data_IF_841604859772
#
_entry.id   IF_841604859772
#
_cell.length_a   1.000
_cell.length_b   1.000
_cell.length_c   1.000
_cell.angle_alpha   90.00
_cell.angle_beta   90.00
_cell.angle_gamma   90.00
#
_symmetry.space_group_name_H-M   'P 1'
#
loop_
_entity.id
_entity.type
_entity.pdbx_description
1 polymer ?
#
# COMPACT_ATOMS: atom_id res chain seq x y z
N UNK A 1 10.94 14.09 16.27
CA UNK A 1 10.64 15.13 16.74
C UNK A 1 11.77 15.99 16.64
N UNK A 2 12.92 15.94 17.41
CA UNK A 2 14.06 16.69 17.33
C UNK A 2 14.86 16.60 16.38
N UNK A 3 14.43 15.56 15.63
CA UNK A 3 15.66 15.63 14.43
C UNK A 3 15.14 16.35 13.35
N UNK A 4 13.88 16.41 13.36
CA UNK A 4 12.77 17.67 12.42
C UNK A 4 12.94 18.90 12.81
N UNK A 5 13.22 18.99 13.95
CA UNK A 5 12.96 20.89 15.00
C UNK A 5 14.40 21.09 14.65
N UNK A 6 15.30 20.57 14.38
CA UNK A 6 16.99 20.78 14.29
C UNK A 6 17.10 20.17 13.11
N UNK A 7 16.35 19.92 12.26
CA UNK A 7 17.16 19.71 10.72
C UNK A 7 17.33 20.75 9.58
N UNK A 8 18.39 20.20 8.86
CA UNK A 8 18.91 21.08 7.78
C UNK A 8 19.08 20.77 6.93
N UNK A 9 18.61 21.45 5.60
CA UNK A 9 18.29 21.30 4.29
C UNK A 9 19.33 22.50 3.60
N UNK A 10 20.18 21.71 2.48
CA UNK A 10 20.69 22.60 1.87
C UNK A 10 21.99 23.34 2.59
N UNK A 11 22.40 22.74 3.86
CA UNK A 11 22.67 24.12 4.57
C UNK A 11 22.21 25.85 5.53
N UNK A 12 20.87 25.00 5.60
CA UNK A 12 19.71 26.04 6.05
C UNK A 12 19.14 25.13 7.37
N UNK A 13 18.57 25.90 8.56
CA UNK A 13 18.26 25.12 9.11
C UNK A 13 16.62 25.44 8.89
N UNK A 14 15.75 24.13 9.08
CA UNK A 14 14.41 24.22 8.52
C UNK A 14 13.75 25.03 9.74
N UNK A 15 12.46 25.84 8.78
CA UNK A 15 11.76 26.64 9.63
C UNK A 15 10.48 26.16 10.54
N UNK A 16 9.88 26.53 11.82
CA UNK A 16 8.39 25.67 12.05
C UNK A 16 7.51 25.21 11.18
N UNK A 17 7.56 25.92 10.24
CA UNK A 17 6.60 25.95 8.77
C UNK A 17 6.95 24.57 8.27
N UNK A 18 7.96 24.70 7.87
CA UNK A 18 8.59 23.51 7.10
C UNK A 18 8.57 21.45 7.76
N UNK A 19 8.75 22.09 9.21
CA UNK A 19 9.15 21.04 9.83
C UNK A 19 7.14 20.68 9.93
N UNK A 20 6.61 21.08 10.64
CA UNK A 20 5.48 21.28 10.70
C UNK A 20 4.55 20.40 9.32
N UNK A 21 4.97 20.91 8.07
CA UNK A 21 4.93 20.62 6.55
C UNK A 21 5.20 19.21 6.43
N UNK A 22 6.38 19.03 6.78
CA UNK A 22 7.01 17.90 6.92
C UNK A 22 6.27 16.56 7.90
N UNK A 23 6.25 16.81 8.86
CA UNK A 23 5.72 16.10 10.28
C UNK A 23 4.09 15.89 9.63
N UNK A 24 3.36 17.04 9.13
CA UNK A 24 2.09 16.33 8.57
C UNK A 24 1.98 15.56 7.15
N UNK A 25 3.09 15.89 6.40
CA UNK A 25 3.08 14.83 5.56
C UNK A 25 3.54 13.30 5.95
N UNK A 26 4.04 13.13 6.47
CA UNK A 26 4.74 11.71 6.96
C UNK A 26 3.39 10.85 8.22
N UNK A 27 2.72 11.88 8.30
CA UNK A 27 1.12 11.33 9.30
C UNK A 27 0.40 11.33 8.48
N UNK A 28 -0.03 12.19 7.13
CA UNK A 28 -0.47 11.40 5.94
C UNK A 28 -0.21 10.31 5.15
N UNK A 29 0.49 10.62 5.22
CA UNK A 29 1.50 9.25 3.91
C UNK A 29 1.35 8.11 4.82
N UNK A 30 1.93 8.00 6.29
CA UNK A 30 1.43 6.76 6.86
C UNK A 30 0.26 6.14 7.51
N UNK A 31 -0.89 7.20 7.41
CA UNK A 31 -1.98 6.59 8.33
C UNK A 31 -2.71 6.12 7.69
N UNK A 32 -3.25 6.79 5.98
CA UNK A 32 -4.39 6.14 5.39
C UNK A 32 -4.02 4.98 4.38
N UNK A 33 -3.02 4.86 3.49
CA UNK A 33 -2.56 4.44 2.66
C UNK A 33 -2.22 3.05 3.44
N UNK A 34 -1.29 3.00 4.62
CA UNK A 34 -0.98 1.58 5.67
C UNK A 34 -2.51 0.84 5.88
N UNK A 35 -2.87 1.99 6.41
CA UNK A 35 -4.84 0.96 6.76
C UNK A 35 -5.35 0.40 5.18
N UNK A 36 -5.33 1.58 4.27
CA UNK A 36 -5.97 0.62 3.03
C UNK A 36 -5.35 -1.11 3.20
N UNK A 37 -3.82 -0.66 3.01
CA UNK A 37 -2.66 -2.31 2.17
C UNK A 37 -3.39 -3.19 3.22
N UNK A 38 -3.55 -2.80 4.81
CA UNK A 38 -3.30 -4.03 5.65
C UNK A 38 -4.94 -4.41 5.82
N UNK A 39 -6.13 -3.78 5.29
CA UNK A 39 -7.27 -4.03 5.58
C UNK A 39 -7.82 -5.01 3.70
N UNK A 40 -6.79 -4.77 2.98
CA UNK A 40 -6.49 -5.07 1.47
C UNK A 40 -5.63 -6.37 2.01
N UNK A 41 -4.85 -6.38 2.64
CA UNK A 41 -4.51 -7.79 2.87
C UNK A 41 -4.95 -8.76 3.97
N UNK A 42 -5.45 -8.33 4.78
CA UNK A 42 -6.68 -9.13 5.87
C UNK A 42 -7.67 -9.78 4.74
N UNK A 43 -8.02 -9.05 3.49
CA UNK A 43 -9.02 -9.77 3.04
C UNK A 43 -8.53 -10.73 1.97
N UNK A 44 -7.39 -10.43 1.45
CA UNK A 44 -6.70 -11.45 0.58
C UNK A 44 -6.06 -12.55 1.47
N UNK A 45 -5.92 -12.53 2.93
CA UNK A 45 -5.79 -13.78 3.52
C UNK A 45 -6.67 -14.10 4.13
N UNK A 46 -8.27 -13.91 3.77
CA UNK A 46 -9.32 -14.24 4.45
C UNK A 46 -10.07 -14.80 3.39
N UNK A 47 -10.04 -14.49 1.96
CA UNK A 47 -10.40 -15.03 0.50
C UNK A 47 -9.80 -15.71 -0.06
N UNK A 48 -8.27 -15.71 -0.18
CA UNK A 48 -7.28 -16.85 -0.71
C UNK A 48 -7.99 -18.24 -0.25
N UNK A 49 -8.22 -19.02 -1.32
CA UNK A 49 -8.42 -20.40 -0.33
C UNK A 49 -6.77 -20.79 0.23
N UNK A 50 -6.90 -21.45 1.52
CA UNK A 50 -6.04 -21.92 2.21
C UNK A 50 -4.94 -21.00 2.83
N UNK A 51 -5.24 -19.74 2.15
CA UNK A 51 -4.24 -18.70 2.53
C UNK A 51 -4.04 -18.79 4.31
N UNK A 52 -4.80 -18.05 5.13
CA UNK A 52 -5.07 -18.26 6.25
C UNK A 52 -4.36 -19.26 6.96
N UNK A 53 -4.43 -20.57 6.78
CA UNK A 53 -4.34 -21.63 7.64
C UNK A 53 -2.85 -22.08 7.31
N UNK A 54 -2.49 -21.90 6.11
CA UNK A 54 -1.16 -21.85 5.93
C UNK A 54 -0.43 -20.84 6.77
N UNK A 55 -1.03 -19.56 6.59
CA UNK A 55 0.22 -18.62 7.72
C UNK A 55 -0.06 -18.89 9.00
N UNK A 56 -0.95 -19.28 9.34
CA UNK A 56 -0.89 -19.59 11.12
C UNK A 56 0.06 -21.11 10.73
N UNK A 57 0.01 -21.63 9.83
CA UNK A 57 1.24 -22.90 9.99
C UNK A 57 2.41 -22.71 10.14
N UNK A 58 2.75 -21.62 9.16
CA UNK A 58 3.79 -21.04 8.92
C UNK A 58 4.01 -20.03 8.13
N UNK A 59 4.55 -18.82 8.95
CA UNK A 59 5.29 -17.14 8.42
C UNK A 59 5.82 -17.37 7.32
N UNK A 60 6.65 -18.30 7.05
CA UNK A 60 7.77 -18.04 5.70
C UNK A 60 7.34 -17.00 4.80
N UNK A 61 6.00 -17.42 4.79
CA UNK A 61 5.19 -17.18 3.11
C UNK A 61 4.70 -15.37 3.34
N UNK A 62 4.29 -14.90 4.46
CA UNK A 62 4.06 -13.66 4.40
C UNK A 62 4.63 -12.44 3.93
N UNK A 63 5.63 -12.47 3.95
CA UNK A 63 6.45 -11.36 2.93
C UNK A 63 6.07 -11.37 1.52
N UNK A 64 6.49 -13.04 1.02
CA UNK A 64 5.68 -12.72 -0.71
C UNK A 64 3.93 -12.45 -0.63
N UNK A 65 3.20 -12.81 0.47
CA UNK A 65 1.54 -12.81 0.16
C UNK A 65 1.59 -11.04 0.56
N UNK A 66 2.48 -10.55 1.22
CA UNK A 66 2.33 -9.08 1.36
C UNK A 66 2.56 -8.36 0.16
N UNK A 67 3.45 -8.67 -0.77
CA UNK A 67 4.16 -7.69 -1.66
C UNK A 67 2.79 -8.31 -3.20
N UNK A 68 2.07 -9.51 -3.20
CA UNK A 68 1.16 -9.79 -3.75
C UNK A 68 -0.07 -8.71 -3.27
N UNK A 69 -0.15 -8.64 -1.96
CA UNK A 69 -1.41 -7.81 -1.79
C UNK A 69 -1.17 -6.38 -2.11
N UNK A 70 0.06 -6.11 -1.67
CA UNK A 70 0.41 -4.85 -2.06
C UNK A 70 0.00 -4.06 -3.56
N UNK A 71 0.63 -5.35 -4.57
CA UNK A 71 0.05 -5.37 -6.20
C UNK A 71 -1.40 -5.03 -6.47
N UNK A 72 -1.94 -5.77 -5.51
CA UNK A 72 -3.33 -6.00 -6.04
C UNK A 72 -4.57 -4.88 -5.67
N UNK A 73 -3.66 -4.56 -4.12
CA UNK A 73 -4.46 -3.54 -3.37
C UNK A 73 -4.16 -2.26 -3.62
N UNK A 74 -3.13 -1.34 -4.21
CA UNK A 74 -2.73 -0.57 -4.88
C UNK A 74 -3.25 0.52 -3.57
N UNK A 75 -2.66 1.06 -2.74
CA UNK A 75 -3.74 1.78 -1.40
C UNK A 75 -3.93 3.19 -2.40
N UNK A 76 -2.73 3.98 -2.85
CA UNK A 76 -2.29 4.89 -3.53
C UNK A 76 -2.31 4.85 -5.24
N UNK A 77 -3.71 4.79 -5.86
CA UNK A 77 -3.99 3.92 -7.11
C UNK A 77 -3.43 5.32 -7.95
N UNK A 78 -3.42 6.62 -8.10
CA UNK A 78 -3.89 7.53 -9.07
C UNK A 78 -2.40 8.80 -8.63
N UNK A 79 -1.71 8.70 -9.84
CA UNK A 79 -0.61 10.13 -8.82
C UNK A 79 -0.73 11.57 -10.17
N UNK A 80 -1.25 12.32 -9.99
CA UNK A 80 -1.10 13.88 -11.00
C UNK A 80 0.53 14.20 -11.03
N UNK A 81 0.72 14.19 -12.82
CA UNK A 81 2.17 14.96 -12.84
C UNK A 81 1.85 16.09 -13.62
N UNK A 82 2.44 17.24 -13.49
CA UNK A 82 2.52 18.45 -14.49
C UNK A 82 4.14 18.17 -15.19
N UNK A 83 3.56 18.20 -16.46
CA UNK A 83 4.60 18.54 -17.91
C UNK A 83 5.33 19.71 -17.61
N UNK A 84 6.81 19.54 -17.25
CA UNK A 84 7.38 20.64 -16.71
C UNK A 84 8.06 21.02 -18.49
N UNK A 85 8.93 20.22 -18.97
CA UNK A 85 8.83 20.46 -20.39
C UNK A 85 8.38 19.39 -21.49
N UNK A 86 8.24 19.93 -22.41
CA UNK A 86 7.46 19.36 -23.60
C UNK A 86 8.28 17.72 -23.50
N UNK A 87 7.50 16.47 -23.67
CA UNK A 87 7.90 15.43 -23.53
C UNK A 87 7.10 14.35 -24.68
N UNK A 88 7.48 13.55 -25.15
CA UNK A 88 6.59 12.25 -25.65
C UNK A 88 6.56 10.69 -24.92
N UNK A 89 5.65 10.51 -24.78
CA UNK A 89 5.36 8.87 -23.93
C UNK A 89 4.60 8.32 -24.76
N UNK A 90 4.77 7.28 -25.18
CA UNK A 90 4.14 6.09 -25.94
C UNK A 90 3.49 6.52 -27.09
N UNK A 91 4.12 7.45 -28.19
CA UNK A 91 4.04 8.28 -28.94
C UNK A 91 2.53 9.33 -28.93
N UNK A 92 2.33 9.77 -27.91
CA UNK A 92 1.93 10.89 -27.48
C UNK A 92 2.26 12.02 -26.71
N UNK A 93 2.52 13.23 -27.83
CA UNK A 93 3.41 14.27 -27.32
C UNK A 93 2.46 15.18 -26.00
N UNK A 94 3.19 15.40 -25.19
CA UNK A 94 2.74 15.76 -24.04
C UNK A 94 3.31 17.48 -24.07
N UNK A 95 2.62 18.56 -24.27
CA UNK A 95 3.19 20.06 -24.38
C UNK A 95 3.37 20.35 -22.96
N UNK A 96 4.10 21.40 -22.33
CA UNK A 96 4.43 21.84 -21.56
C UNK A 96 3.15 22.52 -21.02
N UNK A 97 3.37 22.22 -19.42
CA UNK A 97 2.11 22.73 -18.48
C UNK A 97 1.05 21.35 -18.41
N UNK A 98 1.06 20.77 -19.26
CA UNK A 98 0.11 19.69 -19.47
C UNK A 98 0.18 18.60 -17.77
N UNK A 99 -0.99 18.24 -17.58
CA UNK A 99 -1.28 17.10 -16.51
C UNK A 99 -1.29 15.48 -17.22
N UNK A 100 -0.85 15.43 -16.66
CA UNK A 100 -0.73 13.68 -16.57
C UNK A 100 -1.07 12.56 -15.51
N UNK A 101 -1.69 11.97 -15.51
CA UNK A 101 -2.50 10.94 -14.08
C UNK A 101 -1.86 9.66 -14.24
N UNK A 102 -0.92 9.11 -13.34
CA UNK A 102 -0.26 7.84 -13.69
C UNK A 102 -0.84 6.79 -12.85
N UNK A 103 -1.77 6.06 -13.38
CA UNK A 103 -2.65 4.86 -12.90
C UNK A 103 -1.20 3.72 -12.49
N UNK A 104 -1.26 3.97 -11.43
CA UNK A 104 -0.23 2.80 -10.82
C UNK A 104 -0.96 1.11 -10.49
N UNK A 105 -2.38 1.40 -10.34
CA UNK A 105 -3.43 0.44 -9.97
C UNK A 105 -3.06 -0.36 -11.27
N UNK A 106 -3.36 0.26 -12.67
CA UNK A 106 -3.29 -0.18 -13.64
C UNK A 106 -1.90 -0.83 -14.14
N UNK A 107 -0.97 0.42 -13.87
CA UNK A 107 0.08 -0.65 -14.24
C UNK A 107 0.90 -1.92 -13.17
N UNK A 108 -0.01 -2.45 -12.52
CA UNK A 108 0.72 -2.99 -11.24
C UNK A 108 -0.72 -4.37 -11.85
N UNK A 109 -1.66 -4.34 -12.83
CA UNK A 109 -2.01 -5.34 -13.59
C UNK A 109 -1.66 -5.39 -14.90
N UNK A 110 -0.51 -4.59 -15.25
CA UNK A 110 -0.13 -4.68 -16.95
C UNK A 110 -0.23 -6.19 -17.17
N UNK A 111 -0.54 -6.81 -18.28
CA UNK A 111 -0.41 -8.32 -18.80
C UNK A 111 1.09 -8.23 -19.19
N UNK A 112 1.82 -7.52 -19.59
CA UNK A 112 3.42 -7.44 -20.12
C UNK A 112 3.62 -7.50 -19.09
N UNK A 113 3.74 -7.17 -17.88
CA UNK A 113 4.90 -7.40 -16.85
C UNK A 113 4.21 -8.57 -16.24
N UNK A 114 2.65 -8.95 -15.75
CA UNK A 114 2.16 -9.53 -14.71
C UNK A 114 1.53 -10.74 -15.41
N UNK A 115 1.89 -11.78 -15.72
CA UNK A 115 1.20 -13.44 -15.92
C UNK A 115 -0.04 -13.24 -15.17
N UNK A 116 -1.66 -13.06 -15.81
CA UNK A 116 -2.58 -13.74 -14.99
C UNK A 116 -2.85 -12.66 -13.93
N UNK A 117 -2.58 -11.42 -14.39
CA UNK A 117 -2.68 -10.32 -13.36
C UNK A 117 -3.43 -9.77 -12.28
N UNK A 118 -4.60 -10.66 -12.50
CA UNK A 118 -5.67 -10.57 -11.59
C UNK A 118 -5.86 -11.33 -10.55
N UNK A 119 -5.15 -12.59 -10.70
CA UNK A 119 -4.68 -14.03 -9.98
C UNK A 119 -3.60 -13.46 -8.46
N UNK A 120 -4.21 -13.52 -7.43
CA UNK A 120 -3.51 -13.41 -6.39
C UNK A 120 -2.30 -14.79 -6.43
N UNK A 121 -1.28 -14.21 -6.93
CA UNK A 121 -0.18 -15.51 -6.81
C UNK A 121 1.31 -14.77 -6.26
N UNK A 122 1.32 -15.58 -4.80
CA UNK A 122 2.24 -15.10 -4.10
C UNK A 122 3.67 -15.93 -4.25
N UNK A 123 3.92 -17.17 -5.40
CA UNK A 123 5.08 -17.41 -5.92
C UNK A 123 5.34 -16.69 -7.09
N UNK A 124 5.04 -15.73 -7.62
CA UNK A 124 5.44 -14.89 -8.36
C UNK A 124 7.09 -14.59 -8.15
N UNK A 125 7.60 -15.15 -9.18
CA UNK A 125 9.40 -15.13 -9.10
C UNK A 125 9.56 -13.81 -9.38
N UNK A 126 9.08 -12.96 -9.95
CA UNK A 126 9.22 -11.19 -9.84
C UNK A 126 8.10 -10.34 -9.89
N UNK A 127 8.00 -9.58 -8.51
CA UNK A 127 6.91 -8.52 -8.05
C UNK A 127 7.24 -7.39 -7.99
N UNK A 128 7.61 -6.81 -9.36
CA UNK A 128 7.75 -5.19 -9.86
C UNK A 128 6.75 -4.44 -9.47
N UNK A 129 5.49 -4.30 -8.84
CA UNK A 129 4.92 -3.54 -8.40
C UNK A 129 5.22 -2.13 -8.17
N UNK A 130 4.29 -1.36 -8.41
CA UNK A 130 4.48 0.08 -8.58
C UNK A 130 4.01 0.82 -7.48
N UNK A 131 3.21 0.22 -6.55
CA UNK A 131 2.94 0.59 -5.03
C UNK A 131 3.24 1.73 -4.13
N UNK A 132 4.56 1.05 -4.31
CA UNK A 132 5.53 2.38 -3.68
C UNK A 132 6.52 3.28 -4.64
N UNK A 133 5.76 3.42 -5.60
CA UNK A 133 6.52 4.60 -6.77
C UNK A 133 7.62 4.02 -7.04
N UNK A 134 8.61 4.93 -7.70
CA UNK A 134 10.05 4.42 -8.09
C UNK A 134 10.51 5.71 -8.67
N UNK A 135 12.01 5.77 -8.63
CA UNK A 135 12.78 6.92 -9.35
C UNK A 135 12.93 8.06 -7.62
N UNK A 136 12.84 9.11 -7.98
CA UNK A 136 13.03 10.16 -7.05
C UNK A 136 11.94 10.38 -6.17
N UNK A 137 11.13 10.19 -6.07
CA UNK A 137 9.78 10.06 -5.51
C UNK A 137 9.24 8.83 -4.98
N UNK A 138 10.47 7.69 -5.10
CA UNK A 138 9.95 6.34 -4.12
C UNK A 138 9.28 6.60 -3.30
N UNK A 139 8.87 6.00 -2.47
CA UNK A 139 8.16 6.28 -0.79
C UNK A 139 9.20 5.82 -0.06
N UNK A 140 9.20 6.73 0.78
CA UNK A 140 10.41 6.56 2.26
C UNK A 140 9.81 5.53 2.76
N UNK A 141 8.48 5.66 3.25
CA UNK A 141 7.93 4.70 4.29
C UNK A 141 7.91 3.67 3.73
N UNK A 142 8.64 3.07 2.68
CA UNK A 142 7.76 1.61 2.29
C UNK A 142 8.95 0.73 3.47
N UNK A 143 9.85 0.65 3.67
CA UNK A 143 10.24 -0.32 4.59
C UNK A 143 9.46 -0.45 6.14
N UNK A 144 9.02 0.85 6.42
CA UNK A 144 8.07 0.60 8.03
C UNK A 144 7.00 0.39 7.37
N UNK A 145 5.70 0.50 6.69
CA UNK A 145 4.74 0.01 6.07
C UNK A 145 5.28 -1.61 5.86
N UNK A 146 5.67 -1.73 4.96
CA UNK A 146 5.91 -3.56 5.27
C UNK A 146 6.40 -4.31 6.98
N UNK A 147 7.02 -3.31 7.31
CA UNK A 147 7.27 -3.96 9.07
C UNK A 147 5.36 -4.13 9.56
N UNK A 148 5.09 -2.63 9.63
CA UNK A 148 4.12 -2.59 9.97
C UNK A 148 2.77 -3.91 9.59
N UNK A 149 2.62 -3.97 8.19
CA UNK A 149 1.76 -5.09 7.67
C UNK A 149 2.12 -6.40 8.17
N UNK A 150 3.51 -6.55 8.22
CA UNK A 150 4.28 -8.01 8.72
C UNK A 150 3.59 -8.18 10.24
N UNK A 151 3.96 -6.95 11.27
CA UNK A 151 3.94 -7.19 12.14
C UNK A 151 2.25 -7.45 12.56
N UNK A 152 1.31 -6.69 12.23
CA UNK A 152 0.37 -6.49 12.27
C UNK A 152 -0.76 -7.86 11.98
N UNK A 153 -0.40 -8.53 10.92
CA UNK A 153 -0.94 -9.84 10.33
C UNK A 153 -0.38 -10.93 10.99
N UNK A 154 0.81 -10.73 11.48
CA UNK A 154 1.09 -12.17 12.28
C UNK A 154 0.70 -12.04 13.65
N UNK A 155 0.28 -10.69 14.27
CA UNK A 155 -0.51 -10.68 15.92
C UNK A 155 -1.85 -10.65 15.55
N UNK A 156 -2.45 -10.41 14.66
CA UNK A 156 -3.89 -11.03 14.54
C UNK A 156 -4.34 -12.04 14.08
N UNK A 157 -3.30 -13.21 13.30
CA UNK A 157 -3.36 -14.57 13.23
C UNK A 157 -2.78 -15.22 14.25
N UNK A 158 -1.67 -14.76 15.12
CA UNK A 158 -1.69 -15.52 16.25
C UNK A 158 -2.85 -14.85 17.42
N UNK A 159 -3.50 -13.65 17.88
CA UNK A 159 -4.54 -14.09 18.74
C UNK A 159 -6.01 -14.62 18.19
N UNK A 160 -6.01 -14.47 16.83
CA UNK A 160 -7.21 -14.59 16.32
C UNK A 160 -7.13 -16.05 15.17
N UNK A 161 -6.76 -16.98 15.52
CA UNK A 161 -6.31 -18.01 14.43
C UNK A 161 -7.85 -18.37 13.70
N UNK A 162 -8.50 -18.26 14.20
CA UNK A 162 -10.46 -18.47 13.61
C UNK A 162 -10.76 -17.69 12.97
N UNK A 163 -10.24 -16.46 13.11
CA UNK A 163 -10.55 -15.12 11.96
C UNK A 163 -10.95 -15.28 10.79
N UNK A 164 -12.40 -14.61 10.20
CA UNK A 164 -13.01 -14.91 9.11
C UNK A 164 -13.68 -14.06 8.74
N UNK A 165 -13.95 -14.16 7.18
CA UNK A 165 -15.29 -12.74 6.77
C UNK A 165 -16.50 -12.94 7.43
N UNK A 166 -17.09 -12.38 7.63
CA UNK A 166 -18.57 -12.68 8.21
C UNK A 166 -19.58 -11.51 7.34
N UNK A 167 -19.75 -11.29 6.00
CA UNK A 167 -20.59 -10.37 5.38
C UNK A 167 -19.18 -9.95 3.89
N UNK A 168 -19.76 -9.26 3.06
CA UNK A 168 -19.11 -8.76 2.00
C UNK A 168 -18.35 -7.61 2.77
N UNK A 169 -16.76 -7.08 2.01
CA UNK A 169 -16.36 -6.20 2.36
C UNK A 169 -17.22 -5.29 1.26
N UNK A 170 -17.08 -3.85 2.30
CA UNK A 170 -17.37 -2.53 1.32
C UNK A 170 -15.80 -1.83 1.21
N UNK A 171 -16.18 -1.57 -0.01
CA UNK A 171 -14.96 -0.13 -0.78
C UNK A 171 -15.81 0.45 -0.90
N UNK A 172 -14.27 1.71 -0.76
CA UNK A 172 -14.94 3.06 -0.61
C UNK A 172 -15.09 3.69 -1.82
N UNK A 173 -14.53 2.80 -3.13
CA UNK A 173 -13.71 3.61 -4.25
C UNK A 173 -13.00 4.06 -4.10
N UNK A 174 -12.65 5.52 -4.75
CA UNK A 174 -11.55 6.18 -4.90
C UNK A 174 -11.49 7.48 -4.15
N UNK A 175 -11.39 7.11 -2.28
CA UNK A 175 -11.19 8.81 -1.84
C UNK A 175 -10.09 9.94 -2.15
N UNK A 176 -10.95 10.82 -2.00
CA UNK A 176 -10.32 11.89 -2.72
C UNK A 176 -9.30 11.92 -4.03
N UNK A 177 -10.10 10.88 -4.84
CA UNK A 177 -9.80 10.58 -6.50
C UNK A 177 -8.52 10.17 -6.62
N UNK A 178 -8.04 9.38 -5.46
CA UNK A 178 -6.82 8.56 -5.56
C UNK A 178 -6.18 7.55 -4.49
N UNK A 179 -7.18 6.88 -3.37
CA UNK A 179 -6.91 6.12 -2.18
C UNK A 179 -7.66 5.45 -2.42
N UNK A 180 -7.76 4.30 -2.89
CA UNK A 180 -8.44 2.86 -2.24
C UNK A 180 -8.45 2.49 -1.05
N UNK A 181 -9.65 2.32 -0.36
CA UNK A 181 -9.80 1.70 0.84
C UNK A 181 -10.78 0.99 0.96
N UNK A 182 -11.05 0.26 2.40
CA UNK A 182 -12.29 -0.69 2.72
C UNK A 182 -13.00 0.06 3.82
N UNK A 183 -14.41 0.83 3.44
CA UNK A 183 -15.04 1.19 4.90
C UNK A 183 -15.11 0.34 5.90
N UNK A 184 -15.65 -0.51 5.60
CA UNK A 184 -16.03 -1.81 6.21
C UNK A 184 -15.39 -3.09 5.52
N UNK A 185 -14.90 -3.85 6.57
CA UNK A 185 -14.36 -5.39 6.22
C UNK A 185 -14.64 -6.14 7.41
N UNK A 186 -15.99 -6.67 7.37
CA UNK A 186 -16.31 -7.73 8.70
C UNK A 186 -16.09 -8.94 8.91
N UNK A 187 -15.40 -8.60 10.07
CA UNK A 187 -14.70 -10.04 10.34
C UNK A 187 -15.27 -10.54 12.00
N UNK A 188 -15.31 -12.41 12.11
CA UNK A 188 -15.84 -12.71 13.18
C UNK A 188 -14.74 -13.33 13.18
N UNK A 189 -14.22 -13.83 14.93
CA UNK A 189 -13.74 -14.74 15.36
C UNK A 189 -14.09 -15.20 16.79
N UNK A 190 -13.46 -16.18 17.40
CA UNK A 190 -13.77 -16.78 18.46
C UNK A 190 -12.95 -15.86 19.76
N UNK A 191 -13.61 -15.50 20.54
CA UNK A 191 -13.06 -14.42 21.84
C UNK A 191 -12.80 -15.70 22.66
N UNK A 192 -11.24 -15.98 23.11
CA UNK A 192 -10.73 -16.78 23.92
C UNK A 192 -11.01 -15.78 25.78
N UNK A 193 -11.48 -16.63 26.08
CA UNK A 193 -11.89 -16.00 27.47
C UNK A 193 -10.52 -15.62 28.20
N UNK A 194 -10.23 -14.35 28.50
CA UNK A 194 -8.94 -13.98 29.26
C UNK A 194 -9.47 -15.47 30.61
N UNK A 195 -8.81 -16.08 30.87
CA UNK A 195 -8.73 -16.86 32.48
C UNK A 195 -7.86 -15.84 33.58
#
# INVERSE_FOLDING_TARGET
>A
LTHLANGVIEGRKIDDVGAAGLLLAYILGGHHSTGSALGGLIRHVLTVPGLRDELVADRKALPAVIEESLRLTTPLQLFARTVRCPAQVGGHELPQGGRVLLDLAAANRDPREFGDPETFDRGRSRNRHLTFGTGTHVCQGQHLARAELRIATGRLLDRLPDLRLDGDPVESGLVGGSLMTHYVLPVAFTAENPE
#
